data_IF_283357489460
#
_entry.id   IF_283357489460
#
_cell.length_a   1.000
_cell.length_b   1.000
_cell.length_c   1.000
_cell.angle_alpha   90.00
_cell.angle_beta   90.00
_cell.angle_gamma   90.00
#
_symmetry.space_group_name_H-M   'P 1'
#
loop_
_entity.id
_entity.type
_entity.pdbx_description
1 polymer ?
#
# COMPACT_ATOMS: atom_id res chain seq x y z
N UNK A 1 7.12 -11.86 12.42
CA UNK A 1 5.36 -10.73 12.35
C UNK A 1 5.46 -9.98 10.73
N UNK A 2 4.52 -9.96 10.55
CA UNK A 2 4.11 -9.35 9.43
C UNK A 2 2.98 -8.65 9.35
N UNK A 3 3.19 -7.02 8.91
CA UNK A 3 1.29 -6.25 8.95
C UNK A 3 0.94 -6.52 7.58
N UNK A 4 -0.29 -6.65 7.10
CA UNK A 4 -0.93 -6.38 5.57
C UNK A 4 -2.37 -5.25 5.89
N UNK A 5 -1.96 -4.46 5.26
CA UNK A 5 -3.04 -3.39 4.93
C UNK A 5 -4.13 -3.73 4.06
N UNK A 6 -4.96 -4.47 4.13
CA UNK A 6 -6.37 -3.36 3.10
C UNK A 6 -7.07 -2.44 3.14
N UNK A 7 -7.26 -2.05 1.56
CA UNK A 7 -7.78 -0.76 1.42
C UNK A 7 -6.77 0.27 1.15
N UNK A 8 -6.96 1.32 0.04
CA UNK A 8 -5.45 2.13 -0.49
C UNK A 8 -5.70 3.04 -0.46
N UNK A 9 -4.76 4.14 -1.41
CA UNK A 9 -4.99 5.42 -1.57
C UNK A 9 -4.34 6.39 -0.51
N UNK A 10 -4.19 7.26 -0.21
CA UNK A 10 -3.84 8.07 0.91
C UNK A 10 -3.47 7.72 2.37
N UNK A 11 -4.51 7.12 2.77
CA UNK A 11 -4.89 6.76 4.04
C UNK A 11 -3.60 5.01 4.17
N UNK A 12 -4.05 4.16 3.26
CA UNK A 12 -3.37 3.26 3.05
C UNK A 12 -2.02 3.29 3.44
N UNK A 13 -1.70 4.27 2.16
CA UNK A 13 0.03 4.69 1.81
C UNK A 13 0.30 5.54 2.94
N UNK A 14 -0.56 6.43 3.63
CA UNK A 14 0.33 6.98 5.01
C UNK A 14 0.19 6.13 6.35
N UNK A 15 -0.32 5.44 6.54
CA UNK A 15 -0.56 3.86 7.59
C UNK A 15 0.68 3.18 6.95
N UNK A 16 1.09 2.76 6.27
CA UNK A 16 2.08 2.07 5.64
C UNK A 16 3.69 2.86 5.90
N UNK A 17 3.40 3.77 5.31
CA UNK A 17 4.86 4.62 5.65
C UNK A 17 5.16 5.10 7.28
N UNK A 18 3.86 5.24 8.11
CA UNK A 18 4.26 4.95 9.77
C UNK A 18 4.96 3.91 10.14
N UNK A 19 3.90 2.92 9.79
CA UNK A 19 4.88 1.81 10.56
C UNK A 19 5.78 1.28 10.16
N UNK A 20 6.66 1.82 8.77
CA UNK A 20 7.48 1.55 8.45
C UNK A 20 8.97 2.43 9.32
N UNK A 21 8.20 3.89 9.55
CA UNK A 21 8.89 4.52 10.05
C UNK A 21 9.42 4.42 11.61
N UNK A 22 7.91 3.73 12.42
CA UNK A 22 8.09 3.42 13.73
C UNK A 22 9.04 2.44 13.57
N UNK A 23 9.17 1.49 12.67
CA UNK A 23 9.46 -0.06 12.88
C UNK A 23 11.22 0.03 12.60
N UNK A 24 11.42 1.21 12.14
CA UNK A 24 13.09 1.03 11.46
C UNK A 24 13.07 0.53 10.70
N UNK A 25 12.28 0.21 9.39
CA UNK A 25 12.04 -1.04 8.38
C UNK A 25 12.18 -2.47 8.82
N UNK A 26 12.02 -2.41 10.10
CA UNK A 26 12.43 -3.99 10.85
C UNK A 26 10.86 -4.57 11.00
N UNK A 27 9.88 -3.63 10.59
CA UNK A 27 8.78 -4.91 10.42
C UNK A 27 8.03 -4.64 8.81
N UNK A 28 7.95 -6.13 8.22
CA UNK A 28 7.49 -5.98 6.96
C UNK A 28 6.11 -5.74 6.84
N UNK A 29 6.02 -4.65 6.19
CA UNK A 29 4.30 -4.17 5.46
C UNK A 29 3.90 -4.47 4.15
N UNK A 30 2.81 -5.32 4.25
CA UNK A 30 2.20 -5.44 2.94
C UNK A 30 1.30 -4.34 2.79
N UNK A 31 1.07 -3.53 1.73
CA UNK A 31 -0.03 -2.73 0.89
C UNK A 31 -1.08 -3.31 0.05
N UNK A 32 -2.75 -3.97 0.11
CA UNK A 32 -3.15 -4.44 -0.51
C UNK A 32 -4.25 -3.08 -1.26
N UNK A 33 -4.48 -2.92 -2.29
CA UNK A 33 -5.09 -1.76 -2.72
C UNK A 33 -6.00 -2.59 -3.54
N UNK A 34 -7.44 -2.33 -3.90
CA UNK A 34 -8.45 -2.63 -4.75
C UNK A 34 -7.87 -1.78 -6.07
N UNK A 35 -7.36 -2.39 -7.29
CA UNK A 35 -7.55 -1.74 -8.69
C UNK A 35 -8.56 -1.45 -9.19
N UNK A 36 -9.45 -0.33 -9.80
CA UNK A 36 -10.63 -0.74 -10.58
C UNK A 36 -10.37 -1.09 -12.01
N UNK A 37 -11.10 -1.98 -12.63
CA UNK A 37 -10.50 -2.72 -14.46
C UNK A 37 -10.22 -1.90 -15.09
N UNK A 38 -10.85 -0.77 -15.12
CA UNK A 38 -10.31 0.54 -16.01
C UNK A 38 -9.30 1.31 -15.54
N UNK A 39 -8.87 1.18 -14.15
CA UNK A 39 -7.15 2.38 -13.98
C UNK A 39 -6.17 1.30 -14.44
N UNK A 40 -6.07 0.19 -14.93
CA UNK A 40 -5.14 -0.10 -15.66
C UNK A 40 -5.13 -0.78 -17.16
N UNK A 41 -5.98 0.23 -17.86
CA UNK A 41 -5.50 1.12 -18.76
C UNK A 41 -4.39 1.62 -19.22
N UNK A 42 -3.66 0.82 -18.99
CA UNK A 42 -2.22 1.72 -19.56
C UNK A 42 -2.04 1.94 -21.02
N UNK A 43 -2.24 3.55 -21.43
CA UNK A 43 -2.02 4.28 -22.67
C UNK A 43 -1.78 3.39 -24.13
N UNK A 44 -1.71 2.79 -24.47
CA UNK A 44 -1.57 2.27 -25.81
C UNK A 44 -1.79 2.93 -26.55
N UNK A 45 -1.14 4.09 -26.94
CA UNK A 45 -1.12 5.21 -27.84
C UNK A 45 0.41 5.41 -27.95
#
# INVERSE_FOLDING_TARGET
MSVIIVGGGMAGATLALAISRLSHGALPVHLIEATAPESTCSSGL
#
